data_IF_530927499790
#
_entry.id   IF_530927499790
#
_cell.length_a   1.000
_cell.length_b   1.000
_cell.length_c   1.000
_cell.angle_alpha   90.00
_cell.angle_beta   90.00
_cell.angle_gamma   90.00
#
_symmetry.space_group_name_H-M   'P 1'
#
loop_
_entity.id
_entity.type
_entity.pdbx_description
1 polymer ?
#
# COMPACT_ATOMS: atom_id res chain seq x y z
N UNK A 1 -34.25 3.35 -58.75
CA UNK A 1 -32.69 4.05 -58.68
C UNK A 1 -32.32 5.03 -57.67
N UNK A 2 -32.72 5.29 -55.97
CA UNK A 2 -32.17 6.02 -55.32
C UNK A 2 -31.43 5.45 -54.13
N UNK A 3 -32.36 3.64 -53.72
CA UNK A 3 -31.89 3.40 -52.49
C UNK A 3 -30.35 2.91 -52.41
N UNK A 4 -29.46 2.41 -53.43
CA UNK A 4 -28.29 1.70 -53.81
C UNK A 4 -27.09 2.93 -52.82
N UNK A 5 -27.40 4.33 -52.79
CA UNK A 5 -26.34 4.71 -52.75
C UNK A 5 -25.93 5.63 -50.69
N UNK A 6 -27.31 4.99 -50.32
CA UNK A 6 -27.33 5.52 -49.22
C UNK A 6 -27.04 4.17 -47.94
N UNK A 7 -27.06 2.70 -48.69
CA UNK A 7 -26.56 1.55 -47.78
C UNK A 7 -24.86 1.80 -48.12
N UNK A 8 -24.48 2.30 -49.13
CA UNK A 8 -23.24 2.29 -49.21
C UNK A 8 -22.51 3.37 -48.21
N UNK A 9 -23.20 4.31 -48.14
CA UNK A 9 -22.72 5.25 -47.17
C UNK A 9 -22.41 5.11 -45.83
N UNK A 10 -23.58 3.73 -44.96
CA UNK A 10 -23.71 4.01 -43.56
C UNK A 10 -22.74 2.42 -44.06
N UNK A 11 -22.31 1.83 -44.24
CA UNK A 11 -21.48 0.88 -44.60
C UNK A 11 -19.87 1.63 -44.69
N UNK A 12 -19.70 2.70 -45.25
CA UNK A 12 -18.08 2.94 -45.28
C UNK A 12 -18.04 3.50 -43.83
N UNK A 13 -19.04 4.26 -42.92
CA UNK A 13 -19.30 4.54 -41.83
C UNK A 13 -18.77 3.52 -40.69
N UNK A 14 -19.77 2.55 -41.10
CA UNK A 14 -19.21 1.18 -39.81
C UNK A 14 -17.70 0.99 -40.59
N UNK A 15 -17.27 0.78 -41.38
CA UNK A 15 -15.58 0.41 -41.92
C UNK A 15 -15.12 1.54 -40.91
N UNK A 16 -15.23 2.57 -40.46
CA UNK A 16 -14.32 3.69 -39.85
C UNK A 16 -14.54 3.51 -38.78
N UNK A 17 -15.56 2.67 -38.06
CA UNK A 17 -15.41 2.51 -36.50
C UNK A 17 -15.38 1.40 -35.85
N UNK A 18 -14.50 0.82 -37.05
CA UNK A 18 -14.21 -0.82 -36.70
C UNK A 18 -12.50 -0.45 -37.03
N UNK A 19 -12.10 0.20 -37.90
CA UNK A 19 -10.54 0.31 -37.72
C UNK A 19 -9.54 1.17 -36.64
N UNK A 20 -9.29 -0.13 -35.96
CA UNK A 20 -8.03 0.60 -34.98
C UNK A 20 -7.38 1.82 -35.51
N UNK A 21 -7.32 2.37 -34.91
CA UNK A 21 -5.93 3.43 -35.20
C UNK A 21 -4.67 2.92 -35.64
N UNK A 22 -4.55 3.56 -36.74
CA UNK A 22 -3.22 3.15 -37.59
C UNK A 22 -1.73 3.18 -36.56
N UNK A 23 -1.06 2.45 -36.50
CA UNK A 23 0.15 3.02 -35.53
C UNK A 23 0.56 4.00 -36.09
N UNK A 24 1.19 4.62 -35.18
CA UNK A 24 2.28 6.14 -35.59
C UNK A 24 3.63 5.88 -36.45
N UNK A 25 4.42 6.35 -37.57
CA UNK A 25 5.56 5.93 -37.60
C UNK A 25 6.74 5.85 -36.99
N UNK A 26 7.17 5.18 -36.75
CA UNK A 26 8.15 4.72 -36.12
C UNK A 26 9.22 5.75 -35.08
N UNK A 27 9.25 6.56 -36.42
CA UNK A 27 10.14 7.85 -36.01
C UNK A 27 8.96 8.99 -35.25
N UNK A 28 8.26 9.41 -35.64
CA UNK A 28 7.09 10.14 -35.04
C UNK A 28 7.10 9.42 -33.35
N UNK A 29 6.92 7.92 -33.32
CA UNK A 29 6.66 7.52 -31.89
C UNK A 29 7.77 7.93 -31.05
N UNK A 30 8.83 7.24 -31.25
CA UNK A 30 10.07 7.78 -30.93
C UNK A 30 10.15 8.91 -30.30
N UNK A 31 9.92 10.43 -31.10
CA UNK A 31 9.91 11.51 -30.90
C UNK A 31 9.24 11.82 -29.43
N UNK A 32 8.00 11.39 -29.56
CA UNK A 32 6.58 11.48 -28.56
C UNK A 32 7.36 11.25 -27.25
N UNK A 33 7.75 9.72 -27.25
CA UNK A 33 8.40 9.10 -26.14
C UNK A 33 9.95 9.56 -25.85
N UNK A 34 10.00 10.85 -26.67
CA UNK A 34 12.12 11.20 -26.10
C UNK A 34 11.00 12.51 -25.10
N UNK A 35 9.85 13.12 -25.68
CA UNK A 35 9.31 13.96 -24.75
C UNK A 35 8.94 13.75 -23.58
N UNK A 36 8.03 12.43 -23.25
CA UNK A 36 7.75 11.87 -22.28
C UNK A 36 8.81 11.70 -21.90
N UNK A 37 9.77 10.81 -21.90
CA UNK A 37 11.15 10.73 -20.79
C UNK A 37 11.41 11.95 -20.71
N UNK A 38 11.55 12.86 -21.48
CA UNK A 38 12.17 14.11 -20.81
C UNK A 38 11.48 14.69 -19.61
N UNK A 39 10.54 15.07 -19.92
CA UNK A 39 8.83 15.44 -19.13
C UNK A 39 9.25 14.28 -17.32
N UNK A 40 8.93 13.34 -17.79
CA UNK A 40 9.17 12.72 -16.57
C UNK A 40 11.06 12.81 -16.15
N UNK A 41 11.93 13.08 -16.38
CA UNK A 41 12.70 12.82 -15.67
C UNK A 41 13.12 14.17 -15.04
N UNK A 42 12.66 15.41 -15.99
CA UNK A 42 12.88 16.65 -15.22
C UNK A 42 11.23 16.70 -13.91
N UNK A 43 10.89 16.16 -13.95
CA UNK A 43 9.42 16.00 -13.26
C UNK A 43 10.27 14.96 -11.86
N UNK A 44 10.36 14.16 -11.97
CA UNK A 44 11.56 12.98 -11.26
C UNK A 44 12.82 13.95 -10.02
N UNK A 45 12.83 14.50 -11.33
CA UNK A 45 14.37 15.75 -10.50
C UNK A 45 13.85 16.72 -9.86
N UNK A 46 12.69 17.42 -10.21
CA UNK A 46 12.25 18.71 -9.30
C UNK A 46 11.48 17.59 -7.95
N UNK A 47 11.05 16.37 -8.19
CA UNK A 47 10.07 15.71 -6.76
C UNK A 47 11.49 15.58 -5.79
N UNK A 48 12.52 15.11 -6.23
CA UNK A 48 13.64 15.00 -5.68
C UNK A 48 14.43 16.26 -4.53
N UNK A 49 14.20 17.33 -5.53
CA UNK A 49 14.82 18.45 -5.12
C UNK A 49 13.79 19.28 -3.58
N UNK A 50 12.09 18.74 -4.10
CA UNK A 50 11.27 19.25 -3.02
C UNK A 50 11.22 18.49 -2.23
N UNK A 51 11.65 17.25 -1.99
CA UNK A 51 12.36 16.22 -1.18
C UNK A 51 13.22 17.11 -0.11
N UNK A 52 14.03 17.16 -0.28
CA UNK A 52 15.56 17.53 0.03
C UNK A 52 15.03 19.15 0.49
N UNK A 53 13.95 19.92 -0.07
CA UNK A 53 14.26 21.07 0.62
C UNK A 53 13.53 21.65 1.25
N UNK A 54 12.72 20.51 1.93
CA UNK A 54 11.39 19.92 2.77
C UNK A 54 10.45 21.05 1.93
N UNK A 55 10.25 20.73 0.99
CA UNK A 55 8.69 21.43 0.36
C UNK A 55 7.52 20.32 0.15
N UNK A 56 7.58 20.00 1.28
CA UNK A 56 6.13 18.90 1.37
C UNK A 56 4.76 18.98 0.73
N UNK A 57 4.75 20.27 0.65
CA UNK A 57 3.34 20.52 0.02
C UNK A 57 3.57 20.05 -1.15
N UNK A 58 4.27 20.81 -2.08
CA UNK A 58 4.40 20.76 -3.17
C UNK A 58 4.65 19.25 -3.98
N UNK A 59 5.37 18.59 -2.77
CA UNK A 59 5.82 17.23 -3.32
C UNK A 59 4.79 16.27 -3.01
N UNK A 60 3.17 16.85 -2.26
CA UNK A 60 1.81 16.03 -2.20
C UNK A 60 1.41 16.32 -3.39
N UNK A 61 1.10 17.74 -3.54
CA UNK A 61 0.53 18.04 -4.59
C UNK A 61 0.97 17.12 -5.72
N UNK A 62 2.39 17.61 -6.26
CA UNK A 62 2.45 16.51 -6.70
C UNK A 62 2.28 15.18 -7.18
N UNK A 63 2.34 14.49 -6.11
CA UNK A 63 2.04 13.18 -6.25
C UNK A 63 0.58 12.52 -6.29
N UNK A 64 0.03 13.66 -5.94
CA UNK A 64 -1.43 13.35 -6.46
C UNK A 64 -1.99 13.74 -7.70
N UNK A 65 -1.11 14.50 -8.71
CA UNK A 65 -1.18 14.87 -10.26
C UNK A 65 -0.56 13.02 -10.91
N UNK A 66 0.26 12.75 -10.16
CA UNK A 66 0.84 11.80 -10.73
C UNK A 66 -0.07 10.04 -10.16
N UNK A 67 -0.72 9.84 -9.37
CA UNK A 67 -1.64 9.03 -9.17
C UNK A 67 -2.96 9.68 -9.66
N UNK A 68 -3.41 10.88 -10.75
CA UNK A 68 -4.29 10.79 -12.13
C UNK A 68 -4.07 9.98 -12.91
N UNK A 69 -2.49 9.99 -13.14
CA UNK A 69 -1.75 9.83 -14.41
C UNK A 69 -1.97 8.00 -14.42
N UNK A 70 -1.37 7.81 -13.27
CA UNK A 70 -1.43 6.01 -12.84
C UNK A 70 -1.77 5.73 -11.46
N UNK A 71 -3.15 5.74 -11.53
CA UNK A 71 -4.10 5.15 -10.45
C UNK A 71 -3.01 4.03 -9.70
N UNK A 72 -2.65 2.80 -9.90
CA UNK A 72 -2.21 1.76 -10.02
C UNK A 72 -0.52 1.43 -9.85
N UNK A 73 -0.04 2.83 -9.48
CA UNK A 73 1.16 2.53 -8.84
C UNK A 73 1.07 2.71 -6.90
N UNK A 74 1.44 2.03 -6.69
CA UNK A 74 1.43 1.77 -5.31
C UNK A 74 2.42 2.41 -4.56
N UNK A 75 3.14 2.86 -5.37
CA UNK A 75 4.29 3.71 -4.48
C UNK A 75 4.00 5.44 -4.03
N UNK A 76 3.00 5.26 -5.24
CA UNK A 76 2.93 6.61 -5.23
C UNK A 76 1.59 6.98 -4.09
N UNK A 77 1.10 6.09 -3.38
CA UNK A 77 0.42 6.38 -2.19
C UNK A 77 1.03 5.98 -1.35
N UNK A 78 1.81 5.18 -1.17
CA UNK A 78 2.94 4.68 -0.01
C UNK A 78 3.64 6.81 0.51
N UNK A 79 4.27 6.81 -1.10
CA UNK A 79 5.30 8.23 -0.30
C UNK A 79 4.25 9.26 -0.26
N UNK A 80 3.05 9.49 -0.53
CA UNK A 80 2.48 10.84 -0.27
C UNK A 80 1.52 10.58 1.35
N UNK A 81 1.53 9.49 1.10
CA UNK A 81 0.72 9.06 2.79
C UNK A 81 1.41 8.94 3.80
N UNK A 82 2.94 8.88 3.93
CA UNK A 82 3.70 9.31 4.68
C UNK A 82 3.97 9.96 4.63
N UNK A 83 4.50 10.95 3.85
CA UNK A 83 4.42 12.54 3.63
C UNK A 83 3.52 13.74 4.41
N UNK A 84 2.03 12.85 4.08
CA UNK A 84 1.09 13.48 4.91
C UNK A 84 0.62 12.58 6.86
N UNK A 85 1.60 11.95 6.49
CA UNK A 85 1.60 11.32 8.48
C UNK A 85 2.95 12.09 8.54
N UNK A 86 3.90 12.27 8.51
CA UNK A 86 5.00 13.38 8.58
C UNK A 86 4.38 14.52 8.97
N UNK A 87 3.57 15.37 8.23
CA UNK A 87 3.23 17.00 8.78
C UNK A 87 1.96 16.49 9.34
N UNK A 88 1.24 15.31 10.33
CA UNK A 88 0.04 15.74 10.64
C UNK A 88 -1.17 15.44 10.20
N UNK A 89 -0.94 15.83 8.65
CA UNK A 89 -2.50 15.45 7.87
C UNK A 89 -2.69 13.90 8.27
N UNK A 90 -3.27 12.89 9.07
CA UNK A 90 -3.59 11.73 9.42
C UNK A 90 -4.78 11.68 8.92
N UNK A 91 -6.00 12.89 8.59
CA UNK A 91 -7.14 12.03 7.93
C UNK A 91 -7.13 12.45 6.25
N UNK A 92 -6.42 12.98 6.02
CA UNK A 92 -5.89 12.74 4.33
C UNK A 92 -4.94 11.47 4.02
N UNK A 93 -4.16 11.72 4.88
CA UNK A 93 -3.25 10.02 4.38
C UNK A 93 -4.51 8.74 4.28
N UNK A 94 -4.82 8.73 5.51
CA UNK A 94 -6.46 7.73 5.64
C UNK A 94 -7.38 7.48 4.05
N UNK A 95 -7.42 9.09 3.89
CA UNK A 95 -8.43 8.90 2.45
C UNK A 95 -7.27 8.59 1.01
N UNK A 96 -6.47 8.79 1.63
CA UNK A 96 -5.45 8.55 -0.04
C UNK A 96 -5.21 7.21 0.10
N UNK A 97 -4.99 6.20 1.40
CA UNK A 97 -4.63 5.22 1.58
C UNK A 97 -5.98 4.49 1.25
N UNK A 98 -6.84 4.44 1.63
CA UNK A 98 -8.21 4.61 1.15
C UNK A 98 -9.07 4.44 -0.39
N UNK A 99 -8.23 5.51 -0.97
CA UNK A 99 -8.55 5.36 -2.72
C UNK A 99 -7.26 4.29 -3.29
N UNK A 100 -6.02 4.31 -2.45
CA UNK A 100 -5.20 3.67 -3.27
C UNK A 100 -5.37 2.07 -3.08
N UNK A 101 -6.33 1.86 -2.39
CA UNK A 101 -6.75 0.20 -1.94
C UNK A 101 -8.21 0.19 -2.81
N UNK A 102 -8.85 1.14 -3.12
CA UNK A 102 -9.94 1.02 -4.44
C UNK A 102 -9.87 1.05 -5.53
N UNK A 103 -8.21 1.54 -5.87
CA UNK A 103 -7.62 1.43 -7.42
C UNK A 103 -6.83 0.22 -7.47
N UNK A 104 -6.69 -0.26 -6.04
CA UNK A 104 -5.37 -1.21 -6.00
C UNK A 104 -6.13 -2.35 -4.89
N UNK A 105 -7.19 -3.11 -4.93
CA UNK A 105 -7.63 -3.92 -4.17
C UNK A 105 -6.81 -5.29 -3.88
N UNK A 106 -6.13 -5.65 -4.80
CA UNK A 106 -5.85 -7.21 -4.64
C UNK A 106 -4.17 -7.38 -3.99
N UNK A 107 -3.75 -6.40 -3.04
CA UNK A 107 -2.46 -5.97 -3.21
C UNK A 107 -1.97 -5.58 -1.54
N UNK A 108 -1.23 -5.90 -0.76
CA UNK A 108 -1.55 -6.00 0.69
C UNK A 108 -0.97 -4.81 1.39
N UNK A 109 -0.15 -3.72 0.64
CA UNK A 109 0.65 -2.67 1.03
C UNK A 109 -0.35 -1.21 1.71
N UNK A 110 -1.39 -1.23 0.45
CA UNK A 110 -2.64 -0.79 1.13
C UNK A 110 -2.96 -0.97 2.75
N UNK A 111 -3.73 -2.50 2.47
CA UNK A 111 -3.98 -2.71 4.04
C UNK A 111 -2.83 -2.78 4.60
N UNK A 112 -2.37 -2.83 4.74
CA UNK A 112 -0.44 -2.60 5.87
C UNK A 112 -0.28 -1.12 6.28
N UNK A 113 -0.32 -0.41 4.61
CA UNK A 113 -0.76 1.24 5.51
C UNK A 113 -1.70 1.39 6.36
N UNK A 114 -3.00 1.14 6.12
CA UNK A 114 -4.09 1.69 6.74
C UNK A 114 -3.75 0.72 8.31
N UNK A 115 -3.34 -1.00 7.98
CA UNK A 115 -3.24 -1.13 9.58
C UNK A 115 -2.15 -0.48 10.45
N UNK A 116 -0.80 -0.37 9.99
CA UNK A 116 0.28 0.30 10.77
C UNK A 116 -0.46 1.85 11.16
N UNK A 117 -1.37 2.73 10.29
CA UNK A 117 -1.72 3.93 10.40
C UNK A 117 -2.75 3.51 11.83
N UNK A 118 -3.67 2.85 12.25
CA UNK A 118 -4.27 2.29 13.01
C UNK A 118 -3.59 1.43 14.13
N UNK A 119 -2.81 0.71 14.42
CA UNK A 119 -1.67 0.46 14.87
C UNK A 119 -0.39 1.59 15.99
N UNK A 120 0.04 2.55 14.74
CA UNK A 120 0.90 3.51 15.71
C UNK A 120 0.28 4.57 15.85
N UNK A 121 -0.49 5.03 15.09
CA UNK A 121 -1.09 6.77 15.56
C UNK A 121 -2.33 6.74 16.25
N UNK A 122 -3.21 5.79 15.50
CA UNK A 122 -4.61 5.64 16.84
C UNK A 122 -4.30 5.09 17.83
N UNK A 123 -3.49 3.67 17.68
CA UNK A 123 -3.85 2.86 18.74
C UNK A 123 -4.82 2.02 18.63
N UNK A 124 -5.29 1.86 17.60
CA UNK A 124 -6.79 1.41 17.81
C UNK A 124 -6.70 -0.34 17.19
N UNK A 125 -6.22 -1.23 18.19
CA UNK A 125 -5.49 -2.12 17.75
C UNK A 125 -6.90 -3.52 16.85
N UNK A 126 -7.90 -3.07 17.00
CA UNK A 126 -8.99 -4.01 16.72
C UNK A 126 -9.46 -3.94 15.51
N UNK A 127 -9.32 -2.16 14.97
CA UNK A 127 -8.90 -2.02 13.24
C UNK A 127 -7.82 -2.15 12.74
N UNK A 128 -6.56 -1.93 13.51
CA UNK A 128 -4.90 -2.65 13.03
C UNK A 128 -5.19 -4.32 12.51
N UNK A 129 -5.98 -4.95 13.43
CA UNK A 129 -6.50 -6.77 13.32
C UNK A 129 -6.82 -6.62 11.50
N UNK A 130 -8.04 -6.09 12.04
CA UNK A 130 -8.65 -6.21 10.38
C UNK A 130 -7.93 -5.60 9.05
N UNK A 131 -7.12 -4.47 9.18
CA UNK A 131 -6.31 -4.22 8.16
C UNK A 131 -5.14 -5.39 7.66
N UNK A 132 -4.30 -5.78 8.20
CA UNK A 132 -3.91 -6.29 8.35
C UNK A 132 -3.78 -7.81 8.12
N UNK A 133 -4.96 -8.47 8.86
CA UNK A 133 -5.80 -9.86 8.69
C UNK A 133 -6.08 -10.13 6.94
N UNK A 134 -6.42 -8.70 6.36
CA UNK A 134 -6.45 -8.92 4.87
C UNK A 134 -5.27 -8.86 4.32
N UNK A 135 -4.60 -7.75 4.36
CA UNK A 135 -2.78 -7.56 3.99
C UNK A 135 -2.42 -8.91 4.14
N UNK A 136 -2.57 -10.31 4.70
CA UNK A 136 -1.53 -11.43 4.84
C UNK A 136 -2.78 -12.65 4.02
N UNK A 137 -3.21 -12.52 3.19
CA UNK A 137 -4.38 -12.93 2.51
C UNK A 137 -3.68 -13.06 1.07
N UNK A 138 -2.76 -11.72 0.79
CA UNK A 138 -2.11 -11.66 -0.77
C UNK A 138 -0.53 -11.72 -0.26
N UNK A 139 0.42 -11.89 -1.18
CA UNK A 139 1.64 -12.25 -0.98
C UNK A 139 2.24 -10.81 -0.63
N UNK A 140 2.81 -11.28 0.78
CA UNK A 140 3.81 -9.75 1.54
C UNK A 140 4.66 -10.10 2.22
N UNK A 141 5.48 -9.28 2.71
CA UNK A 141 6.74 -9.20 3.28
C UNK A 141 6.23 -9.67 4.66
N UNK A 142 7.57 -10.20 5.49
CA UNK A 142 7.69 -10.67 6.74
C UNK A 142 7.12 -9.50 7.83
N UNK A 143 7.51 -8.31 7.58
CA UNK A 143 7.06 -7.12 8.51
C UNK A 143 5.54 -7.14 8.88
N UNK A 144 4.67 -7.81 7.79
CA UNK A 144 3.26 -7.88 8.21
C UNK A 144 2.73 -8.37 8.78
N UNK A 145 3.46 -9.63 8.95
CA UNK A 145 3.03 -10.72 9.98
C UNK A 145 3.49 -10.51 10.99
N UNK A 146 4.75 -9.91 11.20
CA UNK A 146 5.35 -9.25 12.73
C UNK A 146 4.64 -8.03 12.60
N UNK A 147 3.91 -6.83 12.44
CA UNK A 147 3.57 -6.19 13.04
C UNK A 147 1.78 -6.92 13.22
N UNK A 148 1.45 -7.74 12.31
CA UNK A 148 0.17 -8.84 13.33
C UNK A 148 0.19 -9.36 14.24
N UNK A 149 1.61 -10.04 14.44
CA UNK A 149 2.01 -10.61 15.71
C UNK A 149 1.89 -9.72 16.94
N UNK A 150 2.30 -8.29 16.67
CA UNK A 150 2.17 -7.55 17.59
C UNK A 150 1.18 -6.87 17.46
N UNK A 151 0.20 -6.96 17.00
CA UNK A 151 -1.12 -6.25 17.07
C UNK A 151 -2.30 -7.01 17.83
N UNK A 152 -1.85 -8.73 17.72
CA UNK A 152 -2.64 -9.69 18.54
C UNK A 152 -1.76 -9.58 20.10
N UNK A 153 -0.74 -9.51 20.38
CA UNK A 153 -0.16 -9.48 21.92
C UNK A 153 -0.79 -7.96 22.40
N UNK A 154 -1.07 -6.90 21.86
CA UNK A 154 -1.37 -5.87 22.08
C UNK A 154 -3.08 -5.76 22.22
N UNK A 155 -3.63 -6.61 21.69
CA UNK A 155 -5.03 -7.19 21.94
C UNK A 155 -5.18 -8.09 23.47
N UNK A 156 -4.15 -8.59 23.96
CA UNK A 156 -4.01 -9.81 24.51
C UNK A 156 -4.62 -11.00 24.17
N UNK A 157 -4.57 -11.51 22.40
CA UNK A 157 -4.52 -12.33 21.62
C UNK A 157 -3.04 -13.12 21.70
N UNK A 158 -2.81 -13.54 23.34
CA UNK A 158 -1.20 -14.22 23.26
C UNK A 158 -0.73 -15.83 22.15
N UNK A 159 -1.69 -16.43 21.90
CA UNK A 159 -1.61 -17.34 21.59
C UNK A 159 -1.92 -17.53 19.58
N UNK A 160 -2.39 -16.61 19.51
CA UNK A 160 -2.17 -16.21 18.36
C UNK A 160 -0.96 -15.13 17.97
N UNK A 161 -0.72 -14.36 18.58
CA UNK A 161 0.54 -13.67 19.07
C UNK A 161 1.86 -14.52 18.27
N UNK A 162 1.97 -15.29 19.23
CA UNK A 162 2.58 -16.75 18.85
C UNK A 162 2.54 -17.52 17.93
N UNK A 163 1.23 -17.66 17.23
CA UNK A 163 1.09 -18.93 16.22
C UNK A 163 1.18 -18.30 14.86
N UNK A 164 1.50 -16.30 15.63
CA UNK A 164 1.99 -15.95 13.87
C UNK A 164 3.35 -15.54 13.38
N UNK A 165 3.66 -15.73 14.57
CA UNK A 165 4.78 -15.18 14.70
C UNK A 165 6.03 -16.69 14.65
N UNK A 166 5.54 -17.48 15.09
CA UNK A 166 5.59 -18.77 14.49
C UNK A 166 5.85 -19.12 13.13
N UNK A 167 4.61 -19.09 12.63
CA UNK A 167 4.47 -19.34 11.04
C UNK A 167 5.12 -18.52 9.93
N UNK A 168 5.35 -17.11 10.54
CA UNK A 168 6.34 -15.99 10.22
C UNK A 168 7.76 -16.71 9.84
N UNK A 169 8.45 -16.90 11.21
CA UNK A 169 9.79 -17.70 11.01
C UNK A 169 9.49 -19.23 9.60
N UNK A 170 8.55 -19.82 10.09
CA UNK A 170 8.61 -20.80 8.59
C UNK A 170 8.29 -19.90 7.22
N UNK A 171 7.66 -19.10 7.09
CA UNK A 171 7.40 -18.38 5.67
C UNK A 171 8.55 -18.07 5.21
N UNK A 172 9.22 -17.07 6.52
CA UNK A 172 10.30 -16.31 5.61
C UNK A 172 11.58 -16.86 6.66
N UNK A 173 12.39 -17.87 5.75
CA UNK A 173 13.73 -18.81 6.64
C UNK A 173 14.58 -17.63 6.31
N UNK A 174 14.64 -16.87 5.18
CA UNK A 174 15.55 -16.06 5.38
C UNK A 174 15.64 -14.18 5.07
N UNK A 175 14.89 -14.26 6.25
CA UNK A 175 14.55 -12.77 6.69
C UNK A 175 16.09 -12.57 7.38
N UNK A 176 16.66 -11.47 7.85
CA UNK A 176 17.54 -10.79 8.34
C UNK A 176 17.35 -10.65 9.86
N UNK A 177 18.42 -11.61 10.44
CA UNK A 177 18.86 -12.39 11.66
C UNK A 177 18.47 -11.48 12.55
N UNK A 178 18.83 -10.33 12.80
CA UNK A 178 18.10 -9.66 13.70
C UNK A 178 16.73 -9.45 14.07
N UNK A 179 16.07 -9.51 12.94
CA UNK A 179 14.70 -9.71 13.58
C UNK A 179 14.17 -10.65 13.36
N UNK A 180 14.70 -11.88 13.03
CA UNK A 180 14.57 -13.20 13.19
C UNK A 180 14.76 -13.22 14.72
N UNK A 181 15.43 -13.23 15.14
CA UNK A 181 15.99 -13.34 16.73
C UNK A 181 14.78 -12.35 18.01
N UNK A 182 14.99 -11.31 17.47
CA UNK A 182 13.64 -10.07 17.90
C UNK A 182 12.44 -11.09 17.86
N UNK A 183 11.91 -11.61 16.67
CA UNK A 183 10.55 -12.29 16.84
C UNK A 183 10.69 -13.49 17.59
N UNK A 184 12.02 -14.80 17.96
CA UNK A 184 12.16 -15.52 18.69
C UNK A 184 12.01 -14.85 20.04
N UNK A 185 12.08 -13.71 20.64
CA UNK A 185 12.47 -13.02 21.46
C UNK A 185 11.02 -13.01 22.56
N UNK A 186 9.95 -12.26 21.03
CA UNK A 186 8.50 -11.90 21.35
C UNK A 186 8.03 -13.50 21.74
N UNK A 187 7.94 -14.52 20.69
CA UNK A 187 7.50 -15.75 21.59
C UNK A 187 7.90 -15.79 23.03
N UNK A 188 9.20 -15.78 23.10
CA UNK A 188 9.62 -16.20 24.39
C UNK A 188 9.09 -15.40 25.55
N UNK A 189 8.86 -13.82 25.47
CA UNK A 189 8.45 -12.81 26.21
C UNK A 189 6.97 -12.98 26.26
N UNK A 190 6.47 -13.36 25.44
CA UNK A 190 5.15 -13.83 25.28
C UNK A 190 4.64 -14.99 26.03
N UNK A 191 4.82 -16.58 26.11
CA UNK A 191 4.83 -17.62 26.29
C UNK A 191 5.40 -17.38 28.30
N UNK A 192 6.66 -16.76 28.47
CA UNK A 192 6.57 -16.17 30.11
C UNK A 192 6.09 -16.09 30.90
N UNK A 193 5.31 -14.52 30.37
CA UNK A 193 4.19 -14.24 30.98
C UNK A 193 2.98 -14.84 32.16
N UNK A 194 3.60 -15.68 32.02
CA UNK A 194 2.49 -16.96 32.61
C UNK A 194 3.33 -17.61 33.86
N UNK A 195 4.36 -17.09 34.41
CA UNK A 195 4.60 -18.12 35.53
C UNK A 195 4.26 -16.92 36.89
N UNK A 196 3.75 -16.19 37.05
CA UNK A 196 3.12 -15.78 38.24
C UNK A 196 1.34 -15.62 38.67
N UNK A 197 1.00 -16.66 39.06
CA UNK A 197 -0.16 -16.93 40.13
C UNK A 197 -0.50 -15.48 40.19
N UNK A 198 -1.23 -14.36 40.13
CA UNK A 198 -1.69 -13.16 41.37
C UNK A 198 -2.41 -14.28 42.50
N UNK A 199 -1.20 -14.64 43.44
CA UNK A 199 -1.52 -15.17 45.03
C UNK A 199 -2.14 -13.83 45.31
N UNK A 200 -2.93 -13.84 46.32
CA UNK A 200 -3.21 -12.29 47.02
C UNK A 200 -4.53 -11.14 46.53
N UNK A 201 -5.41 -11.71 45.80
CA UNK A 201 -6.36 -11.09 47.25
C UNK A 201 -7.28 -11.45 47.59
N UNK A 202 -6.77 -11.41 48.90
CA UNK A 202 -7.24 -11.68 50.17
C UNK A 202 -8.43 -11.31 50.53
N UNK A 203 -8.93 -12.78 50.51
CA UNK A 203 -10.40 -12.24 51.72
C UNK A 203 -10.25 -11.59 53.07
N UNK A 204 -10.84 -10.31 53.23
CA UNK A 204 -11.06 -9.62 54.92
C UNK A 204 -12.07 -8.35 54.23
N UNK A 205 -12.84 -7.82 54.34
CA UNK A 205 -13.81 -8.45 54.97
C UNK A 205 -15.43 -8.08 54.84
#
# INVERSE_FOLDING_TARGET
MKWLWMTGLVCALFASVQAQPQPLPAEVQKRIDAIFDGVVDRWIVQMDRWWHDGQHEHLINMTYFAIMLDPHNISLYENAGWLLWSSDRDDEAVALYQRGLRNNPDVYDMYYELGQYYYIRKRDYAKAREYLEQAIKFPCEWFVWNTLGHVYARLGEREKAVETWQELLRRFPMMPVDQMEAVRKNIRDTMTRDTTPTAGENTQQ
#
